data_IF_689460128045
#
_entry.id   IF_689460128045
#
_cell.length_a   1.000
_cell.length_b   1.000
_cell.length_c   1.000
_cell.angle_alpha   90.00
_cell.angle_beta   90.00
_cell.angle_gamma   90.00
#
_symmetry.space_group_name_H-M   'P 1'
#
loop_
_entity.id
_entity.type
_entity.pdbx_description
1 polymer ?
#
# COMPACT_ATOMS: atom_id res chain seq x y z
N UNK A 1 -28.88 -67.55 38.11
CA UNK A 1 -29.60 -66.64 37.58
C UNK A 1 -29.61 -66.01 36.46
N UNK A 2 -30.84 -65.74 36.24
CA UNK A 2 -31.49 -65.46 34.85
C UNK A 2 -30.78 -65.22 33.42
N UNK A 3 -31.35 -66.13 32.10
CA UNK A 3 -31.00 -65.08 30.93
C UNK A 3 -32.03 -64.30 30.51
N UNK A 4 -31.89 -63.27 29.76
CA UNK A 4 -32.02 -62.62 28.74
C UNK A 4 -31.50 -62.18 27.65
N UNK A 5 -31.30 -62.81 26.31
CA UNK A 5 -30.74 -61.96 25.26
C UNK A 5 -32.28 -61.19 24.51
N UNK A 6 -32.01 -60.00 23.87
CA UNK A 6 -32.86 -59.41 22.68
C UNK A 6 -33.03 -57.89 23.18
N UNK A 7 -33.08 -56.98 22.88
CA UNK A 7 -33.72 -56.81 21.47
C UNK A 7 -33.00 -55.83 20.85
N UNK A 8 -32.72 -55.71 19.67
CA UNK A 8 -31.42 -54.59 18.57
C UNK A 8 -32.84 -53.39 18.91
N UNK A 9 -32.85 -52.23 19.78
CA UNK A 9 -33.63 -50.97 19.57
C UNK A 9 -33.25 -50.46 18.00
N UNK A 10 -33.26 -50.75 16.53
CA UNK A 10 -33.00 -49.77 15.73
C UNK A 10 -34.09 -48.74 15.99
N UNK A 11 -33.75 -47.79 16.87
CA UNK A 11 -34.19 -46.16 16.56
C UNK A 11 -33.58 -45.65 14.88
N UNK A 12 -34.39 -45.93 14.11
CA UNK A 12 -34.18 -44.92 12.96
C UNK A 12 -33.87 -43.83 13.42
N UNK A 13 -32.92 -42.84 12.82
CA UNK A 13 -32.80 -41.58 13.07
C UNK A 13 -34.02 -41.37 12.29
N UNK A 14 -35.15 -40.57 13.22
CA UNK A 14 -36.28 -39.70 13.05
C UNK A 14 -36.08 -38.78 11.43
N UNK A 15 -35.88 -39.15 10.74
CA UNK A 15 -35.44 -38.07 9.46
C UNK A 15 -36.15 -36.95 8.81
N UNK A 16 -36.85 -36.28 10.38
CA UNK A 16 -37.53 -35.20 9.93
C UNK A 16 -37.51 -34.01 10.60
N UNK A 17 -36.16 -33.58 11.30
CA UNK A 17 -35.79 -32.89 11.66
C UNK A 17 -34.32 -31.20 11.36
N UNK A 18 -34.02 -32.21 10.02
CA UNK A 18 -32.96 -31.58 9.41
C UNK A 18 -33.41 -30.43 8.30
N UNK A 19 -34.23 -30.33 7.55
CA UNK A 19 -34.76 -29.30 6.89
C UNK A 19 -35.02 -27.16 7.09
N UNK A 20 -35.03 -27.42 8.23
CA UNK A 20 -35.43 -25.90 9.29
C UNK A 20 -33.98 -25.71 9.95
N UNK A 21 -33.01 -27.01 10.32
CA UNK A 21 -31.92 -26.47 10.73
C UNK A 21 -30.31 -25.68 10.10
N UNK A 22 -30.63 -25.80 8.49
CA UNK A 22 -29.82 -25.09 7.40
C UNK A 22 -29.78 -23.95 6.75
N UNK A 23 -31.17 -23.77 7.59
CA UNK A 23 -31.30 -22.18 6.78
C UNK A 23 -30.80 -21.42 7.86
N UNK A 24 -30.96 -21.46 9.13
CA UNK A 24 -30.76 -20.75 10.50
C UNK A 24 -29.41 -20.02 10.45
N UNK A 25 -29.60 -18.59 10.49
CA UNK A 25 -28.33 -17.83 10.92
C UNK A 25 -27.30 -18.20 11.38
N UNK A 26 -26.39 -18.39 11.02
CA UNK A 26 -25.20 -18.88 12.48
C UNK A 26 -25.08 -17.73 12.70
N UNK A 27 -25.24 -17.44 14.49
CA UNK A 27 -24.79 -16.25 14.87
C UNK A 27 -23.43 -16.22 15.69
N UNK A 28 -22.54 -15.29 15.55
CA UNK A 28 -21.09 -15.37 16.19
C UNK A 28 -20.16 -16.15 15.40
N UNK A 29 -20.13 -16.32 14.18
CA UNK A 29 -19.66 -17.03 13.39
C UNK A 29 -18.28 -15.91 12.13
N UNK A 30 -18.81 -14.93 12.89
CA UNK A 30 -17.66 -13.74 12.18
C UNK A 30 -16.26 -14.06 12.80
N UNK A 31 -14.87 -13.67 11.57
CA UNK A 31 -13.71 -14.04 11.92
C UNK A 31 -13.08 -13.25 13.72
N UNK A 32 -13.84 -12.19 13.58
CA UNK A 32 -13.64 -11.33 15.25
C UNK A 32 -14.36 -12.49 16.25
N UNK A 33 -15.22 -13.04 16.19
CA UNK A 33 -16.01 -14.45 17.33
C UNK A 33 -14.77 -15.31 17.10
N UNK A 34 -14.36 -16.24 16.22
CA UNK A 34 -13.64 -17.40 15.72
C UNK A 34 -12.17 -17.29 16.57
N UNK A 35 -11.37 -16.49 16.07
CA UNK A 35 -9.96 -15.73 16.30
C UNK A 35 -9.80 -15.42 17.35
N UNK A 36 -8.46 -15.42 17.68
CA UNK A 36 -8.39 -14.82 18.78
C UNK A 36 -7.95 -13.73 18.33
N UNK A 37 -8.49 -12.19 19.30
CA UNK A 37 -8.22 -10.94 18.61
C UNK A 37 -6.58 -10.47 19.16
N UNK A 38 -5.44 -10.62 18.18
CA UNK A 38 -4.53 -9.99 18.20
C UNK A 38 -4.46 -8.72 17.72
N UNK A 39 -3.69 -7.71 17.97
CA UNK A 39 -2.75 -6.50 17.28
C UNK A 39 -2.37 -6.67 16.35
N UNK A 40 -2.29 -5.96 15.17
CA UNK A 40 -1.42 -6.57 13.54
C UNK A 40 -0.07 -6.17 14.29
N UNK A 41 0.47 -6.91 13.78
CA UNK A 41 2.22 -7.15 13.83
C UNK A 41 2.87 -5.46 13.39
N UNK A 42 3.76 -4.84 14.12
CA UNK A 42 3.76 -3.51 13.82
C UNK A 42 4.81 -3.54 12.69
N UNK A 43 4.76 -3.72 11.36
CA UNK A 43 5.89 -3.08 10.36
C UNK A 43 6.58 -1.89 10.38
N UNK A 44 8.11 -2.43 10.62
CA UNK A 44 8.84 -1.17 10.35
C UNK A 44 8.78 -0.33 8.86
N UNK A 45 8.55 0.41 8.63
CA UNK A 45 8.18 1.23 7.03
C UNK A 45 9.49 2.46 6.97
N UNK A 46 10.40 2.38 5.91
CA UNK A 46 11.97 3.32 5.76
C UNK A 46 11.25 4.33 4.93
N UNK A 47 9.91 4.37 4.82
CA UNK A 47 9.57 5.97 3.89
C UNK A 47 10.07 7.26 4.02
N UNK A 48 10.66 7.38 5.52
CA UNK A 48 11.43 8.73 5.41
C UNK A 48 12.72 8.69 5.07
N UNK A 49 13.45 9.74 4.14
CA UNK A 49 14.56 9.45 3.51
C UNK A 49 15.16 10.65 5.17
N UNK A 50 16.45 9.24 5.19
CA UNK A 50 17.27 9.49 5.96
C UNK A 50 18.00 10.77 6.15
N UNK A 51 18.71 10.94 5.32
CA UNK A 51 19.28 12.07 5.21
C UNK A 51 19.45 12.79 3.70
N UNK A 52 18.95 14.45 4.39
CA UNK A 52 18.77 15.55 3.57
C UNK A 52 20.23 16.07 2.80
N UNK A 53 20.48 15.87 1.33
CA UNK A 53 20.99 17.14 0.82
C UNK A 53 21.15 18.37 0.60
N UNK A 54 22.08 19.08 0.53
CA UNK A 54 22.13 20.45 0.67
C UNK A 54 22.91 20.95 -0.40
N UNK A 55 22.86 21.43 -1.37
CA UNK A 55 24.04 22.30 -1.84
C UNK A 55 24.38 23.17 -1.21
N UNK A 56 26.21 23.36 -0.75
CA UNK A 56 26.33 24.58 0.07
C UNK A 56 27.26 25.67 -1.04
N UNK A 57 27.51 25.22 -1.69
CA UNK A 57 28.41 25.90 -2.23
C UNK A 57 28.08 25.93 -4.20
N UNK A 58 28.21 27.21 -5.08
CA UNK A 58 27.73 27.14 -6.74
C UNK A 58 28.86 28.21 -6.84
N UNK A 59 29.47 27.88 -8.27
CA UNK A 59 30.36 28.44 -9.18
C UNK A 59 29.41 28.76 -10.43
N UNK A 60 29.41 29.80 -10.68
CA UNK A 60 28.57 30.35 -12.01
C UNK A 60 30.19 31.02 -12.85
N UNK A 61 30.04 30.59 -14.06
CA UNK A 61 31.44 31.12 -14.79
C UNK A 61 30.40 31.73 -16.48
N UNK A 62 30.81 33.19 -16.02
CA UNK A 62 30.40 33.93 -17.30
C UNK A 62 31.18 34.09 -18.14
N UNK A 63 31.54 33.65 -19.83
CA UNK A 63 32.98 34.26 -20.63
C UNK A 63 31.93 35.30 -21.22
N UNK A 64 31.57 36.10 -21.15
CA UNK A 64 31.08 37.18 -21.87
C UNK A 64 31.96 38.41 -21.75
N UNK A 65 32.02 38.90 -23.19
CA UNK A 65 32.95 39.95 -23.35
C UNK A 65 32.18 41.24 -23.87
N UNK A 66 31.65 42.05 -22.69
CA UNK A 66 30.54 42.75 -22.97
C UNK A 66 31.04 44.11 -24.34
N UNK A 67 29.97 44.25 -25.07
CA UNK A 67 30.21 44.79 -25.93
C UNK A 67 31.05 44.65 -27.00
N UNK A 68 31.63 43.62 -27.18
CA UNK A 68 32.51 43.34 -28.00
C UNK A 68 31.94 42.06 -28.31
N UNK A 69 31.46 41.76 -29.90
CA UNK A 69 30.81 40.92 -30.74
C UNK A 69 32.31 39.96 -30.62
N UNK A 70 32.19 38.25 -30.74
CA UNK A 70 32.79 37.52 -31.16
C UNK A 70 33.25 37.37 -32.77
N UNK A 71 34.39 37.52 -33.32
CA UNK A 71 34.53 37.64 -34.70
C UNK A 71 33.29 36.89 -35.52
N UNK A 72 32.94 35.94 -34.83
CA UNK A 72 32.47 34.45 -36.06
C UNK A 72 30.97 34.76 -35.71
N UNK A 73 30.71 35.81 -35.50
CA UNK A 73 29.00 35.93 -35.33
C UNK A 73 28.49 37.63 -36.24
N UNK A 74 27.75 37.41 -37.24
CA UNK A 74 27.35 38.27 -37.66
C UNK A 74 25.84 38.80 -37.28
N UNK A 75 25.28 39.71 -36.87
CA UNK A 75 24.16 40.15 -36.08
C UNK A 75 23.64 40.57 -36.76
N UNK A 76 22.25 40.74 -36.13
CA UNK A 76 20.54 41.20 -37.13
C UNK A 76 20.64 42.47 -36.26
N UNK A 77 19.88 43.52 -37.04
CA UNK A 77 19.49 44.79 -36.46
C UNK A 77 17.99 44.94 -36.22
N UNK A 78 17.68 45.17 -35.33
CA UNK A 78 18.29 45.24 -34.07
C UNK A 78 18.97 43.78 -33.11
N UNK A 79 19.80 43.48 -32.35
CA UNK A 79 20.43 42.19 -31.70
C UNK A 79 19.61 42.29 -30.24
N UNK A 80 19.76 41.17 -30.04
CA UNK A 80 18.78 40.97 -28.64
C UNK A 80 20.19 40.79 -27.73
N UNK A 81 19.84 41.90 -26.61
CA UNK A 81 20.99 42.17 -25.71
C UNK A 81 20.79 41.67 -24.31
N UNK A 82 19.41 41.28 -24.35
CA UNK A 82 19.03 41.03 -22.55
C UNK A 82 19.92 39.77 -21.73
N UNK A 83 20.91 40.21 -21.08
CA UNK A 83 21.27 38.96 -20.38
C UNK A 83 21.33 38.97 -18.87
N UNK A 84 20.56 37.32 -18.36
CA UNK A 84 19.83 37.82 -17.09
C UNK A 84 18.93 39.03 -16.51
N UNK A 85 18.24 39.18 -17.59
CA UNK A 85 16.95 40.01 -17.42
C UNK A 85 17.58 41.28 -17.56
N UNK A 86 18.96 42.00 -17.56
CA UNK A 86 19.51 43.15 -17.54
C UNK A 86 19.35 43.16 -19.38
#
# INVERSE_FOLDING_TARGET
YLAVNDEEDSGEPDSDSSDFEDDLPLIFNKPRHLEPIKGAEREEHSWRVKEKYKTHCVALVLCLNVGVDPPDVIKTQPCARLECWI
#
